data_IF_936773809141
#
_entry.id   IF_936773809141
#
_cell.length_a   1.000
_cell.length_b   1.000
_cell.length_c   1.000
_cell.angle_alpha   90.00
_cell.angle_beta   90.00
_cell.angle_gamma   90.00
#
_symmetry.space_group_name_H-M   'P 1'
#
loop_
_entity.id
_entity.type
_entity.pdbx_description
1 polymer ?
#
# COMPACT_ATOMS: atom_id res chain seq x y z
N UNK A 1 -22.91 -55.55 -2.47
CA UNK A 1 -23.97 -54.29 -0.82
C UNK A 1 -22.27 -53.63 -1.24
N UNK A 2 -22.24 -52.46 -2.12
CA UNK A 2 -20.68 -52.11 -2.09
C UNK A 2 -21.11 -50.65 -2.44
N UNK A 3 -22.87 -49.99 -2.77
CA UNK A 3 -23.07 -48.79 -3.52
C UNK A 3 -23.88 -47.45 -2.87
N UNK A 4 -23.72 -47.80 -1.63
CA UNK A 4 -24.68 -46.58 -0.63
C UNK A 4 -23.72 -46.07 0.78
N UNK A 5 -22.63 -46.46 0.58
CA UNK A 5 -21.64 -45.78 1.51
C UNK A 5 -20.84 -43.90 1.08
N UNK A 6 -21.39 -43.83 -0.48
CA UNK A 6 -20.14 -42.68 -1.16
C UNK A 6 -21.46 -41.25 -0.73
N UNK A 7 -22.44 -41.91 -0.80
CA UNK A 7 -23.53 -40.49 -0.92
C UNK A 7 -24.25 -40.02 0.64
N UNK A 8 -23.56 -39.74 1.50
CA UNK A 8 -23.24 -39.60 3.06
C UNK A 8 -22.25 -38.67 3.41
N UNK A 9 -20.68 -38.85 2.82
CA UNK A 9 -19.69 -38.05 2.68
C UNK A 9 -19.70 -37.36 1.94
N UNK A 10 -20.49 -37.19 0.68
CA UNK A 10 -20.27 -35.85 -0.39
C UNK A 10 -21.05 -34.49 0.40
N UNK A 11 -22.53 -35.16 1.12
CA UNK A 11 -22.98 -33.84 1.30
C UNK A 11 -22.69 -33.17 2.52
N UNK A 12 -21.77 -34.25 3.54
CA UNK A 12 -20.86 -33.14 4.63
C UNK A 12 -19.69 -32.71 4.21
N UNK A 13 -18.93 -32.87 2.94
CA UNK A 13 -17.77 -32.28 2.62
C UNK A 13 -19.07 -30.90 1.42
N UNK A 14 -19.70 -30.75 1.42
CA UNK A 14 -20.57 -29.72 0.17
C UNK A 14 -20.87 -28.90 1.46
N UNK A 15 -21.38 -28.89 2.89
CA UNK A 15 -21.89 -28.12 3.92
C UNK A 15 -20.58 -27.32 4.41
N UNK A 16 -19.73 -27.34 4.48
CA UNK A 16 -18.21 -26.65 5.34
C UNK A 16 -17.87 -25.29 3.84
N UNK A 17 -18.24 -25.53 2.83
CA UNK A 17 -17.03 -24.35 1.87
C UNK A 17 -18.59 -23.51 1.52
N UNK A 18 -19.67 -23.67 1.60
CA UNK A 18 -20.77 -22.78 1.14
C UNK A 18 -20.64 -21.13 2.00
N UNK A 19 -20.12 -20.63 3.03
CA UNK A 19 -20.18 -19.65 4.07
C UNK A 19 -18.72 -19.20 3.59
N UNK A 20 -18.24 -18.29 2.73
CA UNK A 20 -16.91 -17.70 2.44
C UNK A 20 -17.48 -16.76 1.57
N UNK A 21 -19.05 -16.29 1.46
CA UNK A 21 -19.23 -15.21 1.07
C UNK A 21 -19.59 -14.00 1.46
N UNK A 22 -19.94 -14.10 2.39
CA UNK A 22 -20.15 -12.85 3.47
C UNK A 22 -18.86 -11.33 4.05
N UNK A 23 -18.99 -10.41 3.96
CA UNK A 23 -18.23 -9.55 4.04
C UNK A 23 -17.67 -9.89 6.03
N UNK A 24 -16.69 -8.89 6.39
CA UNK A 24 -16.02 -9.52 7.43
C UNK A 24 -16.36 -8.52 8.67
N UNK A 25 -16.85 -8.73 9.45
CA UNK A 25 -16.89 -7.74 10.49
C UNK A 25 -16.26 -7.88 12.25
N UNK A 26 -14.99 -7.28 12.37
CA UNK A 26 -14.77 -7.25 13.46
C UNK A 26 -15.11 -6.00 14.49
N UNK A 27 -15.64 -6.32 15.57
CA UNK A 27 -16.21 -5.65 16.93
C UNK A 27 -15.20 -5.31 17.78
N UNK A 28 -14.92 -4.00 18.19
CA UNK A 28 -14.38 -3.85 19.33
C UNK A 28 -12.68 -3.70 18.82
N UNK A 29 -12.65 -3.16 16.96
CA UNK A 29 -12.12 -3.14 16.50
C UNK A 29 -11.75 -1.72 15.53
N UNK A 30 -10.54 -1.37 15.20
CA UNK A 30 -10.48 0.06 14.51
C UNK A 30 -9.63 -0.40 13.31
N UNK A 31 -9.57 -0.50 11.92
CA UNK A 31 -8.58 -0.28 10.90
C UNK A 31 -7.83 1.23 11.08
N UNK A 32 -6.81 0.86 11.64
CA UNK A 32 -5.82 2.95 10.96
C UNK A 32 -5.90 3.15 9.56
N UNK A 33 -5.20 4.25 9.92
CA UNK A 33 -4.75 4.80 8.55
C UNK A 33 -6.03 5.68 7.93
N UNK A 34 -6.04 5.93 6.60
CA UNK A 34 -6.41 6.54 5.72
C UNK A 34 -8.10 6.52 5.73
N UNK A 35 -8.74 7.35 5.63
CA UNK A 35 -10.12 7.43 5.83
C UNK A 35 -10.84 8.51 4.06
N UNK A 36 -11.13 7.61 3.32
CA UNK A 36 -11.67 7.97 2.35
C UNK A 36 -12.56 9.16 2.50
N UNK A 37 -13.40 8.95 3.27
CA UNK A 37 -14.43 10.01 3.65
C UNK A 37 -15.32 9.58 4.61
N UNK A 38 -15.72 10.81 6.27
CA UNK A 38 -16.04 10.53 7.27
C UNK A 38 -17.45 11.70 7.06
N UNK A 39 -18.48 10.93 7.95
CA UNK A 39 -19.46 11.09 8.14
C UNK A 39 -20.58 10.80 8.94
N UNK A 40 -21.42 11.00 9.70
CA UNK A 40 -22.34 11.18 10.46
C UNK A 40 -23.04 9.86 10.68
N UNK A 41 -23.17 9.00 11.26
CA UNK A 41 -24.20 8.22 10.79
C UNK A 41 -24.99 7.85 12.19
N UNK A 42 -26.32 7.29 12.61
CA UNK A 42 -27.17 6.42 13.45
C UNK A 42 -26.73 5.18 13.75
N UNK A 43 -26.65 4.06 12.43
CA UNK A 43 -26.19 3.09 11.84
C UNK A 43 -25.41 2.85 11.24
N UNK A 44 -24.27 1.58 11.39
CA UNK A 44 -23.43 1.47 10.81
C UNK A 44 -24.19 0.94 9.43
N UNK A 45 -25.02 0.63 9.30
CA UNK A 45 -25.56 -0.17 7.72
C UNK A 45 -25.65 0.91 7.24
N UNK A 46 -25.87 1.87 7.26
CA UNK A 46 -25.30 3.33 6.72
C UNK A 46 -24.21 3.48 5.91
N UNK A 47 -23.43 3.20 7.01
CA UNK A 47 -21.68 3.48 6.54
C UNK A 47 -21.41 2.36 5.03
N UNK A 48 -22.75 0.75 5.62
CA UNK A 48 -22.08 0.05 4.25
C UNK A 48 -22.98 0.36 3.03
N UNK A 49 -24.46 1.00 2.81
CA UNK A 49 -24.85 1.44 1.67
C UNK A 49 -24.00 2.98 0.95
N UNK A 50 -23.15 3.42 2.00
CA UNK A 50 -22.14 4.46 1.49
C UNK A 50 -21.52 4.11 0.63
N UNK A 51 -20.92 2.81 1.45
CA UNK A 51 -19.72 2.34 0.70
C UNK A 51 -19.44 1.30 -0.38
N UNK A 52 -20.95 0.64 -0.56
CA UNK A 52 -21.12 -0.15 -1.87
C UNK A 52 -21.46 1.47 -3.08
N UNK A 53 -22.07 2.11 -2.49
CA UNK A 53 -21.94 3.22 -3.35
C UNK A 53 -20.78 3.98 -3.96
N UNK A 54 -19.88 3.30 -3.31
CA UNK A 54 -18.40 4.48 -3.79
C UNK A 54 -17.82 3.44 -4.16
N UNK A 55 -16.70 3.89 -5.47
CA UNK A 55 -15.91 2.57 -6.34
C UNK A 55 -14.57 2.38 -5.63
N UNK A 56 -14.13 3.22 -4.71
CA UNK A 56 -12.94 3.32 -3.64
C UNK A 56 -13.40 2.66 -2.50
N UNK A 57 -14.64 2.41 -2.17
CA UNK A 57 -14.67 2.31 -0.89
C UNK A 57 -14.50 0.22 -1.18
N UNK A 58 -13.77 0.20 0.19
CA UNK A 58 -13.26 -1.44 0.23
C UNK A 58 -13.73 -1.89 1.88
N UNK A 59 -13.53 -0.78 2.68
CA UNK A 59 -14.07 -1.45 4.20
C UNK A 59 -14.42 0.11 4.85
N UNK A 60 -14.90 0.10 6.11
CA UNK A 60 -15.10 1.02 6.71
C UNK A 60 -15.06 0.56 8.35
N UNK A 61 -15.18 1.87 8.89
CA UNK A 61 -14.99 1.24 10.46
C UNK A 61 -16.50 2.24 11.01
N UNK A 62 -17.24 1.94 11.76
CA UNK A 62 -17.81 2.52 12.55
C UNK A 62 -17.84 2.59 13.87
N UNK A 63 -17.86 4.06 14.61
CA UNK A 63 -18.01 4.57 16.05
C UNK A 63 -19.03 4.54 16.54
N UNK A 64 -19.33 3.26 17.33
CA UNK A 64 -20.76 3.18 17.81
C UNK A 64 -21.27 4.40 19.18
N UNK A 65 -20.20 4.81 19.69
CA UNK A 65 -20.13 6.38 21.10
C UNK A 65 -20.34 7.43 19.99
N UNK A 66 -19.50 7.74 18.90
CA UNK A 66 -19.43 8.90 18.23
C UNK A 66 -20.27 9.41 17.17
N UNK A 67 -21.26 8.50 16.49
CA UNK A 67 -22.31 7.84 15.33
C UNK A 67 -21.47 8.32 14.11
N UNK A 68 -20.15 8.14 13.57
CA UNK A 68 -19.51 8.30 12.82
C UNK A 68 -19.09 7.03 11.78
N UNK A 69 -18.97 6.73 10.57
CA UNK A 69 -18.69 6.35 10.23
C UNK A 69 -17.26 6.79 8.89
N UNK A 70 -16.23 6.12 8.99
CA UNK A 70 -14.67 6.16 8.15
C UNK A 70 -14.75 5.14 7.02
N UNK A 71 -15.04 5.75 5.88
CA UNK A 71 -14.74 4.70 5.01
C UNK A 71 -13.03 4.90 4.61
N UNK A 72 -12.82 3.57 3.79
CA UNK A 72 -11.34 3.43 3.36
C UNK A 72 -11.86 2.37 1.83
N UNK A 73 -10.37 3.14 1.34
CA UNK A 73 -10.09 2.08 -0.17
C UNK A 73 -9.19 0.90 0.01
N UNK A 74 -9.26 0.06 1.72
CA UNK A 74 -8.20 -0.86 1.67
C UNK A 74 -8.57 -1.64 3.03
N UNK A 75 -8.26 -2.94 2.98
CA UNK A 75 -8.70 -4.12 4.13
C UNK A 75 -8.05 -5.12 3.99
N UNK A 76 -8.32 -5.80 5.33
CA UNK A 76 -6.91 -6.84 5.40
C UNK A 76 -7.33 -7.44 4.46
N UNK A 77 -6.14 -8.07 3.78
CA UNK A 77 -5.89 -8.98 2.36
C UNK A 77 -6.16 -10.51 2.91
N UNK A 78 -6.57 -11.21 3.86
CA UNK A 78 -6.67 -12.63 4.07
C UNK A 78 -7.60 -12.39 5.56
N UNK A 79 -8.59 -13.56 5.32
CA UNK A 79 -9.54 -13.68 6.51
C UNK A 79 -9.01 -13.97 7.76
N UNK A 80 -7.63 -14.79 7.68
CA UNK A 80 -6.81 -15.24 9.14
C UNK A 80 -6.22 -14.30 9.66
N UNK A 81 -5.65 -13.63 9.26
CA UNK A 81 -4.47 -12.68 9.92
C UNK A 81 -4.93 -11.33 9.70
N UNK A 82 -6.05 -10.76 9.59
CA UNK A 82 -7.11 -9.40 10.12
C UNK A 82 -6.48 -9.10 11.22
N UNK A 83 -6.14 -9.82 12.13
CA UNK A 83 -5.58 -9.46 13.92
C UNK A 83 -4.19 -8.62 13.44
N UNK A 84 -3.94 -8.69 12.56
CA UNK A 84 -2.42 -7.83 12.21
C UNK A 84 -2.63 -6.42 11.79
N UNK A 85 -3.69 -6.35 10.89
CA UNK A 85 -4.31 -4.95 11.02
C UNK A 85 -5.01 -4.34 11.51
N UNK A 86 -5.65 -4.50 12.14
CA UNK A 86 -6.76 -4.28 13.08
C UNK A 86 -6.01 -3.83 14.90
N UNK A 87 -6.34 -2.73 14.94
CA UNK A 87 -6.31 -2.28 16.48
C UNK A 87 -7.04 -2.62 17.71
N UNK A 88 -7.33 -3.28 18.59
CA UNK A 88 -8.28 -3.04 19.84
C UNK A 88 -8.83 -1.60 19.90
N UNK A 89 -10.03 -1.21 19.89
CA UNK A 89 -10.40 -0.07 20.01
C UNK A 89 -11.85 -0.12 20.60
N UNK A 90 -12.36 0.10 21.56
CA UNK A 90 -13.21 -0.20 22.53
C UNK A 90 -14.59 0.62 21.73
N UNK A 91 -15.83 0.30 21.67
CA UNK A 91 -16.96 0.77 20.67
C UNK A 91 -17.13 1.05 19.19
N UNK A 92 -15.71 0.75 18.68
CA UNK A 92 -15.84 0.33 17.05
C UNK A 92 -16.60 -0.78 16.86
N UNK A 93 -16.42 -0.24 15.25
CA UNK A 93 -16.20 -1.96 14.30
C UNK A 93 -15.74 -1.39 12.92
N UNK A 94 -14.89 -2.72 12.49
CA UNK A 94 -14.48 -2.41 11.28
C UNK A 94 -15.13 -3.69 10.22
N UNK A 95 -15.64 -3.32 9.29
CA UNK A 95 -16.17 -4.21 8.22
C UNK A 95 -15.63 -3.83 6.95
N UNK A 96 -15.42 -5.24 6.67
CA UNK A 96 -14.65 -5.05 4.85
C UNK A 96 -15.95 -6.10 3.69
N UNK A 97 -16.06 -5.56 2.75
CA UNK A 97 -16.96 -6.30 2.24
C UNK A 97 -16.57 -7.06 2.00
N UNK A 98 -17.30 -8.07 1.17
CA UNK A 98 -17.16 -9.41 0.54
C UNK A 98 -16.27 -9.38 -1.03
N UNK A 99 -14.95 -9.34 -0.86
CA UNK A 99 -13.94 -9.73 -2.14
C UNK A 99 -14.79 -10.19 -3.19
N UNK A 100 -15.27 -11.11 -3.10
CA UNK A 100 -16.56 -11.68 -4.39
C UNK A 100 -17.37 -10.41 -5.42
N UNK A 101 -17.49 -9.50 -4.31
CA UNK A 101 -18.53 -8.27 -5.32
C UNK A 101 -17.36 -7.17 -5.65
N UNK A 102 -15.57 -6.99 -5.26
CA UNK A 102 -15.05 -6.66 -5.50
C UNK A 102 -14.80 -7.19 -7.35
N UNK A 103 -14.37 -8.65 -7.46
CA UNK A 103 -14.10 -9.10 -8.31
C UNK A 103 -14.92 -9.27 -9.32
N UNK A 104 -16.49 -9.15 -8.97
CA UNK A 104 -17.30 -8.71 -10.31
C UNK A 104 -17.38 -7.54 -10.70
N UNK A 105 -17.02 -6.73 -9.79
CA UNK A 105 -17.02 -5.27 -10.31
C UNK A 105 -15.76 -5.18 -11.18
N UNK A 106 -15.05 -5.65 -11.14
CA UNK A 106 -13.60 -6.04 -12.15
C UNK A 106 -13.53 -6.40 -13.39
N UNK A 107 -14.81 -7.54 -13.05
CA UNK A 107 -14.78 -8.82 -14.08
C UNK A 107 -15.77 -7.63 -15.53
N UNK A 108 -16.72 -6.86 -14.67
CA UNK A 108 -17.10 -5.74 -15.71
C UNK A 108 -16.25 -4.89 -16.58
N UNK A 109 -15.32 -4.37 -16.16
CA UNK A 109 -14.25 -3.38 -16.96
C UNK A 109 -12.91 -4.25 -17.56
N UNK A 110 -13.26 -5.92 -17.44
CA UNK A 110 -12.00 -6.17 -18.05
C UNK A 110 -11.86 -6.57 -19.71
N UNK A 111 -12.18 -4.79 -19.98
CA UNK A 111 -11.07 -5.02 -21.34
C UNK A 111 -11.32 -3.61 -21.91
N UNK A 112 -9.92 -3.28 -21.20
CA UNK A 112 -9.31 -1.87 -21.87
C UNK A 112 -7.91 -2.03 -21.54
N UNK A 113 -6.94 -1.96 -22.35
CA UNK A 113 -5.66 -1.71 -21.71
C UNK A 113 -4.87 -2.25 -20.84
N UNK A 114 -4.08 -3.59 -20.90
CA UNK A 114 -2.64 -4.11 -20.48
C UNK A 114 -2.10 -2.96 -20.73
N UNK A 115 -2.14 -1.72 -21.07
CA UNK A 115 -0.64 -0.39 -21.36
C UNK A 115 -1.22 0.47 -20.47
N UNK A 116 -0.40 0.89 -20.01
CA UNK A 116 -0.10 1.65 -18.63
C UNK A 116 0.41 1.86 -17.74
N UNK A 117 0.94 -0.21 -17.36
CA UNK A 117 2.14 -0.48 -16.12
C UNK A 117 3.30 0.92 -16.68
N UNK A 118 3.53 1.18 -15.43
CA UNK A 118 4.85 1.76 -15.39
C UNK A 118 6.02 0.97 -14.78
N UNK A 119 7.31 1.40 -14.87
CA UNK A 119 8.56 0.39 -14.73
C UNK A 119 9.18 1.25 -13.88
N UNK A 120 9.50 0.85 -12.40
CA UNK A 120 10.47 1.65 -11.93
C UNK A 120 11.84 0.65 -11.58
N UNK A 121 13.22 1.36 -11.72
CA UNK A 121 14.03 0.67 -11.43
C UNK A 121 14.61 1.57 -10.56
N UNK A 122 15.49 1.01 -9.33
CA UNK A 122 16.18 1.53 -7.98
C UNK A 122 17.60 0.62 -7.74
N UNK A 123 18.67 1.66 -8.00
CA UNK A 123 19.78 0.85 -7.23
C UNK A 123 19.49 1.44 -5.77
N UNK A 124 19.48 0.04 -4.82
CA UNK A 124 19.44 0.75 -3.12
C UNK A 124 19.89 -0.69 -2.56
N UNK A 125 20.73 -0.17 -1.63
CA UNK A 125 21.11 -1.46 -0.49
C UNK A 125 20.25 -2.43 -0.53
N UNK A 126 19.03 -1.88 0.60
CA UNK A 126 17.46 -2.57 0.71
C UNK A 126 16.70 -1.67 0.60
N UNK A 127 15.67 -1.99 -0.49
CA UNK A 127 14.61 -1.07 -0.14
C UNK A 127 13.33 -1.94 -0.47
N UNK A 128 11.78 -1.17 -0.04
CA UNK A 128 10.67 -1.84 -0.11
C UNK A 128 9.81 -0.61 -1.12
N UNK A 129 9.50 -0.87 -1.94
CA UNK A 129 8.29 -0.21 -2.72
C UNK A 129 7.22 -0.14 -2.59
N UNK A 130 5.94 0.95 -2.06
CA UNK A 130 4.50 0.94 -2.53
C UNK A 130 4.10 1.67 -3.46
N UNK A 131 2.99 1.41 -3.73
CA UNK A 131 2.00 2.22 -4.73
C UNK A 131 0.97 2.67 -3.82
N UNK A 132 0.77 3.51 -4.35
CA UNK A 132 -0.43 4.03 -3.04
C UNK A 132 -0.83 3.38 -1.87
N UNK A 133 0.12 2.93 -0.44
CA UNK A 133 -0.18 2.33 0.20
C UNK A 133 -0.09 0.76 0.00
N UNK A 134 0.15 -0.10 -1.31
CA UNK A 134 0.34 -1.38 -1.39
C UNK A 134 1.75 -1.51 -1.51
N UNK A 135 1.99 -2.83 -0.68
CA UNK A 135 3.86 -2.55 -1.23
C UNK A 135 3.89 -3.87 -2.18
N UNK A 136 5.07 -3.16 -3.11
CA UNK A 136 5.18 -4.35 -4.14
C UNK A 136 6.35 -5.23 -3.96
N UNK A 137 6.83 -4.82 -3.09
CA UNK A 137 7.77 -5.95 -2.48
C UNK A 137 8.89 -5.27 -2.16
N UNK A 138 9.99 -5.92 -1.46
CA UNK A 138 11.67 -5.62 -0.70
C UNK A 138 12.24 -6.51 -1.67
N UNK A 139 13.34 -5.67 -2.30
CA UNK A 139 14.21 -5.68 -2.41
C UNK A 139 15.54 -5.69 -2.21
N UNK A 140 16.50 -6.14 -2.17
CA UNK A 140 18.36 -6.13 -1.80
C UNK A 140 19.16 -5.30 -3.58
N UNK A 141 19.83 -4.51 -3.92
CA UNK A 141 20.70 -4.19 -5.03
C UNK A 141 22.15 -4.70 -4.26
N UNK A 142 23.45 -4.51 -5.17
CA UNK A 142 24.73 -4.63 -4.51
C UNK A 142 25.46 -3.69 -5.91
N UNK A 143 24.96 -2.94 -6.39
CA UNK A 143 26.19 -1.28 -7.03
C UNK A 143 25.85 -2.12 -9.03
N UNK A 144 25.60 -3.49 -9.06
CA UNK A 144 25.89 -3.86 -10.48
C UNK A 144 24.86 -4.59 -10.59
N UNK A 145 23.86 -4.29 -9.49
CA UNK A 145 22.30 -5.15 -10.05
C UNK A 145 21.42 -3.82 -9.73
N UNK A 146 20.03 -3.83 -10.23
CA UNK A 146 18.81 -2.96 -10.34
C UNK A 146 17.38 -3.47 -9.78
N UNK A 147 16.94 -2.76 -8.69
CA UNK A 147 15.59 -3.64 -8.07
C UNK A 147 14.44 -3.05 -9.35
N UNK A 148 13.90 -4.08 -9.84
CA UNK A 148 13.12 -3.83 -10.92
C UNK A 148 11.65 -3.58 -10.04
N UNK A 149 10.58 -2.88 -10.32
CA UNK A 149 9.24 -3.22 -10.26
C UNK A 149 8.33 -2.59 -11.21
N UNK A 150 7.04 -3.08 -10.85
CA UNK A 150 5.65 -2.92 -12.12
C UNK A 150 4.34 -2.20 -10.96
N UNK A 151 4.52 -0.78 -11.41
CA UNK A 151 3.22 -0.23 -10.89
C UNK A 151 2.25 0.07 -11.53
N UNK A 152 1.20 -0.62 -10.92
CA UNK A 152 -0.02 -0.03 -11.39
C UNK A 152 -0.60 1.21 -12.01
N UNK A 153 -1.18 1.16 -13.23
CA UNK A 153 -1.91 2.35 -14.33
C UNK A 153 -2.56 3.32 -13.31
N UNK A 154 -2.20 4.59 -13.27
CA UNK A 154 -3.41 5.56 -12.13
C UNK A 154 -2.72 5.11 -10.96
N UNK A 155 -1.57 4.73 -10.05
CA UNK A 155 -0.82 5.39 -9.09
C UNK A 155 -0.74 6.94 -9.05
N UNK A 156 -1.23 7.19 -7.90
CA UNK A 156 -0.90 8.82 -7.49
C UNK A 156 0.31 9.24 -6.60
N UNK A 157 0.64 7.97 -5.89
CA UNK A 157 1.68 8.16 -4.86
C UNK A 157 3.11 7.06 -4.84
N UNK A 158 4.05 7.54 -5.14
CA UNK A 158 4.94 5.87 -4.81
C UNK A 158 5.78 6.77 -3.93
N UNK A 159 5.87 4.92 -2.67
CA UNK A 159 6.57 5.15 -1.67
C UNK A 159 7.64 4.37 -1.80
N UNK A 160 8.85 4.66 -0.84
CA UNK A 160 9.93 3.90 -0.89
C UNK A 160 10.66 4.18 0.69
N UNK A 161 11.05 2.93 0.98
CA UNK A 161 11.80 2.50 2.03
C UNK A 161 12.92 2.38 2.18
N UNK A 162 14.30 2.49 2.32
CA UNK A 162 15.41 2.24 1.62
C UNK A 162 16.46 2.07 3.15
N UNK A 163 16.82 1.45 3.12
CA UNK A 163 18.03 0.60 4.32
C UNK A 163 19.39 0.81 3.91
N UNK A 164 20.35 1.40 4.67
CA UNK A 164 21.76 1.13 4.58
C UNK A 164 22.48 0.33 5.41
N UNK A 165 22.81 -0.63 4.14
CA UNK A 165 23.67 -2.11 4.82
C UNK A 165 25.11 -2.07 4.31
N UNK A 166 25.37 -1.68 3.53
CA UNK A 166 27.23 -1.86 2.84
C UNK A 166 27.82 0.17 3.22
N UNK A 167 27.13 0.53 4.07
CA UNK A 167 27.98 2.57 4.05
C UNK A 167 27.37 3.32 2.96
N UNK A 168 26.66 2.57 1.95
CA UNK A 168 25.82 3.42 1.06
C UNK A 168 24.93 4.82 1.85
N UNK A 169 25.29 5.92 1.32
CA UNK A 169 24.46 7.30 1.68
C UNK A 169 23.57 7.74 0.76
N UNK A 170 22.75 6.79 -0.40
CA UNK A 170 21.99 7.32 -0.69
C UNK A 170 21.29 6.43 -2.20
N UNK A 171 20.21 6.31 -2.81
CA UNK A 171 19.82 5.40 -3.26
C UNK A 171 19.61 6.34 -4.65
N UNK A 172 19.18 5.70 -5.94
CA UNK A 172 19.25 6.26 -7.19
C UNK A 172 18.01 5.85 -8.12
N UNK A 173 17.04 5.89 -9.09
CA UNK A 173 16.45 5.13 -9.45
C UNK A 173 15.85 6.03 -10.69
N UNK A 174 15.07 5.77 -11.70
CA UNK A 174 13.92 6.01 -12.39
C UNK A 174 12.57 5.84 -13.45
N UNK A 175 11.80 6.17 -13.72
CA UNK A 175 10.28 5.34 -14.02
C UNK A 175 10.74 5.53 -15.47
N UNK A 176 9.66 4.53 -16.28
CA UNK A 176 9.29 4.56 -17.54
C UNK A 176 8.77 5.94 -18.11
N UNK A 177 8.27 6.57 -16.97
CA UNK A 177 7.69 8.09 -17.66
C UNK A 177 8.41 9.06 -17.13
N UNK A 178 9.93 8.99 -17.43
CA UNK A 178 10.83 10.26 -17.04
C UNK A 178 10.93 10.58 -15.72
N UNK A 179 9.94 10.81 -15.14
CA UNK A 179 10.27 10.26 -13.49
C UNK A 179 11.75 9.70 -13.25
N UNK A 180 12.67 10.34 -12.17
CA UNK A 180 13.47 10.43 -11.16
C UNK A 180 13.64 10.41 -9.70
N UNK A 181 14.79 9.91 -9.20
CA UNK A 181 15.12 10.22 -7.87
C UNK A 181 15.68 11.72 -8.34
N UNK A 182 14.99 12.79 -7.72
CA UNK A 182 15.69 14.32 -7.70
C UNK A 182 15.28 14.88 -6.34
N UNK A 183 15.36 16.42 -6.39
CA UNK A 183 15.25 17.37 -5.29
C UNK A 183 13.62 17.52 -5.06
N UNK A 184 12.68 16.51 -6.26
CA UNK A 184 11.29 17.11 -5.66
C UNK A 184 10.61 16.11 -4.87
N UNK A 185 11.88 15.02 -4.43
CA UNK A 185 11.31 14.05 -3.89
C UNK A 185 11.34 14.52 -2.33
N UNK A 186 10.29 13.84 -1.52
CA UNK A 186 9.87 14.37 -0.02
C UNK A 186 10.49 13.10 0.61
N UNK A 187 11.17 13.31 1.71
CA UNK A 187 12.04 12.57 2.73
C UNK A 187 11.74 12.76 4.05
N UNK A 188 12.18 11.59 4.72
CA UNK A 188 12.24 11.98 6.33
C UNK A 188 12.76 10.82 6.90
N UNK A 189 13.02 11.36 7.90
CA UNK A 189 13.80 9.97 8.62
C UNK A 189 13.23 9.87 9.89
N UNK A 190 11.97 10.12 9.97
CA UNK A 190 10.79 10.33 11.29
C UNK A 190 9.78 8.55 11.39
N UNK A 191 10.66 7.80 10.64
CA UNK A 191 9.95 6.20 10.31
C UNK A 191 10.06 5.39 11.13
N UNK A 192 11.06 6.12 12.36
CA UNK A 192 11.27 5.12 13.50
C UNK A 192 10.61 6.30 14.92
N UNK A 193 10.16 7.47 14.79
CA UNK A 193 9.55 8.18 15.68
C UNK A 193 8.25 7.11 16.45
N UNK A 194 8.28 6.89 17.80
CA UNK A 194 7.36 6.65 18.57
C UNK A 194 6.31 6.62 17.98
N UNK A 195 5.31 5.29 17.26
CA UNK A 195 3.98 5.14 16.49
C UNK A 195 4.29 6.22 15.40
N UNK A 196 5.39 5.82 14.88
CA UNK A 196 5.56 5.94 13.25
C UNK A 196 5.40 4.37 12.67
N UNK A 197 5.00 3.47 13.14
CA UNK A 197 5.32 1.75 12.81
C UNK A 197 4.07 1.53 11.58
N UNK A 198 3.47 2.46 11.03
CA UNK A 198 2.12 2.83 10.52
C UNK A 198 2.44 2.84 9.17
N UNK A 199 2.17 2.25 7.68
CA UNK A 199 2.36 2.23 6.73
C UNK A 199 1.47 3.08 5.51
N UNK A 200 0.77 4.24 7.31
CA UNK A 200 0.28 5.09 6.51
C UNK A 200 0.46 6.15 5.35
N UNK A 201 2.06 6.36 5.79
CA UNK A 201 2.72 7.82 4.94
C UNK A 201 3.27 6.97 3.82
N UNK A 202 2.65 5.77 3.15
CA UNK A 202 2.86 5.33 1.90
C UNK A 202 1.42 5.48 1.03
N UNK A 203 0.48 6.55 1.73
CA UNK A 203 -0.99 6.21 1.12
C UNK A 203 -0.71 7.72 0.64
N UNK A 204 -1.63 8.01 -0.24
CA UNK A 204 -1.67 9.00 -1.36
C UNK A 204 -2.22 10.84 -0.40
N UNK A 205 -3.52 10.02 0.88
CA UNK A 205 -3.64 11.17 1.68
C UNK A 205 -3.03 11.98 2.92
N UNK A 206 -1.59 11.12 2.53
CA UNK A 206 -0.70 11.40 3.88
C UNK A 206 -0.53 12.66 3.97
N UNK A 207 -0.20 13.84 4.76
CA UNK A 207 0.31 15.24 4.67
C UNK A 207 1.45 14.95 4.95
N UNK A 208 2.65 14.91 3.54
CA UNK A 208 4.11 14.95 3.86
C UNK A 208 4.55 16.53 4.13
N UNK A 209 3.67 17.48 4.81
CA UNK A 209 4.03 18.93 4.99
C UNK A 209 5.11 19.13 5.53
N UNK A 210 5.91 18.19 6.35
CA UNK A 210 6.90 18.79 7.33
C UNK A 210 8.20 17.55 7.20
N UNK A 211 7.72 16.81 6.00
CA UNK A 211 8.89 16.40 4.96
C UNK A 211 9.69 17.36 4.78
N UNK A 212 11.57 17.31 4.96
CA UNK A 212 11.97 17.77 3.73
C UNK A 212 12.48 17.71 2.38
N UNK A 213 12.41 17.91 1.76
CA UNK A 213 12.59 17.43 0.47
C UNK A 213 14.42 16.79 0.25
N UNK A 214 14.35 16.29 -0.70
CA UNK A 214 15.51 15.15 -0.89
C UNK A 214 17.08 15.74 -0.80
N UNK A 215 17.92 15.38 -0.31
CA UNK A 215 19.33 16.37 -0.49
C UNK A 215 20.29 15.38 -1.70
N UNK A 216 20.24 15.97 -3.09
CA UNK A 216 21.02 15.31 -3.60
C UNK A 216 22.51 15.45 -3.48
N UNK A 217 23.45 14.43 -3.66
CA UNK A 217 24.65 14.17 -3.23
C UNK A 217 25.22 14.68 -4.79
N UNK A 218 25.66 15.94 -4.81
CA UNK A 218 26.38 16.48 -5.76
C UNK A 218 28.21 15.85 -5.99
N UNK A 219 28.36 15.88 -6.73
CA UNK A 219 29.34 15.00 -7.60
C UNK A 219 29.83 13.54 -7.52
N UNK A 220 28.65 12.92 -6.90
CA UNK A 220 28.95 11.17 -7.17
C UNK A 220 28.62 10.74 -9.00
N UNK A 221 27.77 11.47 -9.53
CA UNK A 221 27.66 11.21 -10.81
C UNK A 221 28.71 11.31 -11.63
N UNK A 222 29.80 11.82 -11.21
CA UNK A 222 31.27 12.41 -11.91
C UNK A 222 32.07 11.09 -12.18
N UNK A 223 31.69 10.28 -11.06
CA UNK A 223 33.10 9.16 -11.16
C UNK A 223 32.42 7.78 -10.80
N UNK A 224 31.01 7.61 -10.70
CA UNK A 224 30.31 6.69 -10.08
C UNK A 224 29.96 6.08 -11.41
N UNK A 225 29.91 5.09 -12.30
CA UNK A 225 29.25 4.33 -13.42
C UNK A 225 27.49 4.78 -12.89
N UNK A 226 26.84 4.80 -13.07
CA UNK A 226 25.03 4.81 -13.39
C UNK A 226 24.73 3.45 -13.91
N UNK A 227 24.09 2.79 -12.62
CA UNK A 227 23.66 1.57 -12.94
C UNK A 227 22.87 1.37 -14.08
N UNK A 228 23.27 0.24 -15.17
CA UNK A 228 22.50 0.22 -16.61
C UNK A 228 21.00 0.15 -16.30
N UNK A 229 20.55 1.05 -17.53
CA UNK A 229 18.83 1.17 -17.14
C UNK A 229 18.44 2.30 -16.66
N UNK A 230 19.08 3.07 -15.75
CA UNK A 230 18.70 4.11 -14.84
C UNK A 230 19.21 5.57 -15.80
N UNK A 231 18.26 6.35 -15.43
CA UNK A 231 18.36 7.78 -16.20
C UNK A 231 19.58 8.34 -16.45
N UNK A 232 20.25 8.70 -16.87
CA UNK A 232 21.14 9.92 -16.38
C UNK A 232 20.78 11.21 -16.00
N UNK A 233 19.47 11.65 -15.62
CA UNK A 233 18.99 12.51 -15.44
C UNK A 233 18.63 12.39 -13.51
N UNK A 234 18.59 10.86 -13.26
CA UNK A 234 18.52 10.89 -11.67
C UNK A 234 19.59 11.12 -11.15
N UNK A 235 19.57 11.24 -10.15
CA UNK A 235 20.02 11.90 -9.21
C UNK A 235 20.40 10.81 -7.93
N UNK A 236 21.38 10.53 -7.03
CA UNK A 236 21.56 10.20 -5.50
C UNK A 236 21.04 11.13 -4.80
N UNK A 237 20.01 10.40 -4.28
CA UNK A 237 19.13 11.43 -3.20
C UNK A 237 19.16 10.21 -2.10
N UNK A 238 19.16 11.58 -0.65
CA UNK A 238 18.86 11.03 0.51
C UNK A 238 18.06 12.03 1.54
N UNK A 239 18.30 11.65 2.79
CA UNK A 239 17.59 12.58 4.21
C UNK A 239 19.14 13.28 4.20
N UNK A 240 18.82 14.82 4.60
CA UNK A 240 20.40 15.12 5.17
C UNK A 240 20.87 14.82 6.67
N UNK A 241 20.64 13.92 6.58
CA UNK A 241 21.06 13.02 7.95
C UNK A 241 22.13 11.32 7.42
N UNK A 242 22.75 11.47 9.14
CA UNK A 242 23.75 10.22 9.25
C UNK A 242 22.65 8.58 9.37
N UNK A 243 21.14 8.64 9.27
CA UNK A 243 20.60 7.59 9.49
C UNK A 243 20.81 6.72 8.46
N UNK A 244 20.58 5.15 9.31
CA UNK A 244 20.54 4.27 8.44
C UNK A 244 19.46 3.92 7.39
N UNK A 245 18.17 4.23 7.88
CA UNK A 245 17.18 4.67 7.46
C UNK A 245 16.33 5.34 6.54
N UNK A 246 15.46 5.50 5.32
CA UNK A 246 15.33 6.58 4.72
C UNK A 246 13.78 6.24 4.23
N UNK A 247 13.05 7.17 4.49
CA UNK A 247 11.50 7.12 4.21
C UNK A 247 11.18 7.92 3.05
N UNK A 248 11.32 7.63 1.56
CA UNK A 248 11.32 9.04 0.49
C UNK A 248 9.46 8.76 -0.30
N UNK A 249 8.50 9.46 -0.50
CA UNK A 249 7.32 9.86 -1.29
C UNK A 249 7.64 10.87 -2.45
N UNK A 250 6.95 10.56 -3.78
CA UNK A 250 6.99 11.58 -4.33
C UNK A 250 5.37 11.26 -5.39
N UNK A 251 4.64 12.35 -5.66
CA UNK A 251 3.44 12.04 -6.64
C UNK A 251 3.56 12.15 -7.94
N UNK A 252 3.26 10.86 -8.77
CA UNK A 252 3.49 11.00 -10.25
C UNK A 252 2.07 11.88 -10.93
N UNK A 253 1.11 12.13 -10.16
CA UNK A 253 0.07 12.78 -10.69
C UNK A 253 0.22 14.37 -9.72
N UNK A 254 -0.42 15.66 -9.98
CA UNK A 254 -0.85 16.56 -9.36
C UNK A 254 -2.83 16.78 -9.15
#
# INVERSE_FOLDING_TARGET
MARLFCLWIVTTIAVVCIWCSAGLTFQDSKLPGFVIKTFKSTDWLHCLEECNNNDDCVSYNYNRLGSNCELKNFGPKIRCHANEDLVAFHGWIHHTLDPSKYVKKTEGSRFSSMEGNLTAIFDCDRCELFADGTSLGEKTTNGDSVAKFFIPSNTQVIAITVKRINGRRAFIGSFSNDIVTDESWKCSNEGKSPGFNDTTWTFPGFRDTHWSYASSLRGQNKNSRLPLGISQKAKWIWNDGNENEVYCRVKLSD
#
